data_IF_795068109763
#
_entry.id   IF_795068109763
#
_cell.length_a   1.000
_cell.length_b   1.000
_cell.length_c   1.000
_cell.angle_alpha   90.00
_cell.angle_beta   90.00
_cell.angle_gamma   90.00
#
_symmetry.space_group_name_H-M   'P 1'
#
loop_
_entity.id
_entity.type
_entity.pdbx_description
1 polymer ?
#
# COMPACT_ATOMS: atom_id res chain seq x y z
N UNK A 1 36.08 -21.57 12.02
CA UNK A 1 36.11 -21.01 10.50
C UNK A 1 35.35 -21.63 9.64
N UNK A 2 33.90 -20.78 9.17
CA UNK A 2 32.87 -21.83 8.53
C UNK A 2 32.21 -20.52 8.72
N UNK A 3 31.82 -18.96 8.47
CA UNK A 3 31.22 -18.08 7.96
C UNK A 3 31.33 -17.37 6.93
N UNK A 4 31.67 -18.38 5.39
CA UNK A 4 31.47 -18.10 4.25
C UNK A 4 29.95 -18.05 4.11
N UNK A 5 28.92 -19.43 4.24
CA UNK A 5 27.36 -19.52 3.84
C UNK A 5 26.45 -18.50 4.38
N UNK A 6 27.06 -18.26 5.40
CA UNK A 6 26.24 -17.33 6.49
C UNK A 6 26.01 -15.70 5.53
N UNK A 7 27.40 -15.26 5.64
CA UNK A 7 27.42 -13.96 4.33
C UNK A 7 27.02 -14.65 2.92
N UNK A 8 26.90 -15.43 2.47
CA UNK A 8 26.07 -15.72 1.10
C UNK A 8 24.96 -15.64 1.35
N UNK A 9 24.03 -16.12 2.04
CA UNK A 9 22.69 -16.02 2.42
C UNK A 9 22.30 -15.10 2.74
N UNK A 10 22.75 -13.94 4.02
CA UNK A 10 22.28 -12.71 3.89
C UNK A 10 22.44 -11.52 2.77
N UNK A 11 23.39 -11.67 1.69
CA UNK A 11 23.57 -11.06 0.56
C UNK A 11 22.22 -11.26 -0.21
N UNK A 12 22.48 -12.64 -0.43
CA UNK A 12 21.19 -13.29 -1.17
C UNK A 12 19.86 -12.49 -0.89
N UNK A 13 19.65 -12.83 0.46
CA UNK A 13 17.83 -12.04 0.82
C UNK A 13 18.55 -10.52 0.37
N UNK A 14 18.81 -9.49 0.93
CA UNK A 14 18.97 -8.31 0.35
C UNK A 14 19.01 -8.32 -1.15
N UNK A 15 19.38 -8.70 -2.04
CA UNK A 15 19.94 -8.99 -3.16
C UNK A 15 18.32 -9.13 -3.88
N UNK A 16 17.55 -10.20 -3.21
CA UNK A 16 16.53 -10.01 -4.12
C UNK A 16 15.51 -9.19 -3.53
N UNK A 17 15.64 -8.54 -2.63
CA UNK A 17 14.03 -7.84 -1.80
C UNK A 17 14.16 -6.84 -2.74
N UNK A 18 12.71 -6.49 -3.70
CA UNK A 18 12.07 -5.08 -4.31
C UNK A 18 12.48 -4.23 -3.26
N UNK A 19 12.94 -2.91 -4.23
CA UNK A 19 13.20 -1.54 -3.66
C UNK A 19 12.49 -1.18 -2.27
N UNK A 20 10.90 -1.24 -2.10
CA UNK A 20 9.82 -0.49 -0.99
C UNK A 20 10.58 -1.83 0.15
N UNK A 21 10.46 -3.28 -0.34
CA UNK A 21 11.54 -4.08 0.48
C UNK A 21 12.27 -3.21 1.57
N UNK A 22 13.51 -3.27 0.79
CA UNK A 22 15.05 -2.76 1.13
C UNK A 22 14.69 -1.51 2.02
N UNK A 23 14.45 -0.81 1.59
CA UNK A 23 13.49 0.42 2.55
C UNK A 23 13.53 0.29 3.86
N UNK A 24 12.29 -1.14 4.12
CA UNK A 24 11.71 -1.61 5.31
C UNK A 24 12.93 -1.86 5.80
N UNK A 25 13.59 -2.50 4.96
CA UNK A 25 15.11 -3.29 5.98
C UNK A 25 15.92 -2.34 6.92
N UNK A 26 16.20 -1.15 6.13
CA UNK A 26 16.63 -0.13 6.68
C UNK A 26 16.05 0.89 7.54
N UNK A 27 14.93 1.35 7.46
CA UNK A 27 14.26 1.82 7.91
C UNK A 27 13.55 1.01 9.46
N UNK A 28 13.91 -0.40 9.89
CA UNK A 28 13.47 -0.70 10.69
C UNK A 28 14.58 -1.39 11.73
N UNK A 29 16.01 -0.87 11.17
CA UNK A 29 17.13 -0.96 11.89
C UNK A 29 17.48 0.23 12.44
N UNK A 30 16.40 1.69 12.05
CA UNK A 30 16.92 2.73 12.89
C UNK A 30 16.23 2.91 14.07
N UNK A 31 17.20 3.56 15.21
CA UNK A 31 16.85 3.59 16.53
C UNK A 31 16.20 4.62 16.73
N UNK A 32 16.10 5.64 15.97
CA UNK A 32 14.98 6.78 15.76
C UNK A 32 13.45 5.98 15.86
N UNK A 33 13.65 5.38 14.84
CA UNK A 33 12.13 4.72 14.08
C UNK A 33 11.88 3.61 15.57
N UNK A 34 12.95 3.17 15.94
CA UNK A 34 12.16 1.44 17.09
C UNK A 34 11.65 2.78 18.46
N UNK A 35 12.32 4.01 18.37
CA UNK A 35 11.86 4.60 19.98
C UNK A 35 10.50 4.64 19.57
N UNK A 36 10.32 5.92 18.04
CA UNK A 36 8.74 6.24 17.62
C UNK A 36 8.20 5.13 17.29
N UNK A 37 8.09 3.99 17.19
CA UNK A 37 7.23 2.69 17.14
C UNK A 37 6.76 2.82 18.67
N UNK A 38 8.29 2.09 19.37
CA UNK A 38 7.49 2.11 20.93
C UNK A 38 7.03 2.55 21.77
N UNK A 39 6.85 4.43 21.61
CA UNK A 39 6.32 5.14 22.35
C UNK A 39 4.56 5.24 21.40
N UNK A 40 4.13 4.97 20.20
CA UNK A 40 3.24 5.55 19.88
C UNK A 40 2.54 3.95 18.85
N UNK A 41 3.20 2.31 19.15
CA UNK A 41 2.52 1.86 18.08
C UNK A 41 1.34 1.34 19.60
N UNK A 42 0.82 1.56 20.12
CA UNK A 42 -0.93 1.61 21.16
C UNK A 42 -1.55 3.13 20.45
N UNK A 43 -1.02 4.11 20.00
CA UNK A 43 -1.68 4.76 19.71
C UNK A 43 -1.75 5.31 17.65
N UNK A 44 -2.77 4.82 17.03
CA UNK A 44 -2.76 5.13 15.61
C UNK A 44 -2.76 6.62 15.38
N UNK A 45 -1.22 7.14 15.25
CA UNK A 45 -0.75 8.28 14.89
C UNK A 45 -0.14 8.20 13.68
N UNK A 46 -1.15 8.42 12.31
CA UNK A 46 -0.62 8.68 11.27
C UNK A 46 0.17 9.64 11.05
N UNK A 47 -0.01 10.38 11.98
CA UNK A 47 1.26 11.85 11.92
C UNK A 47 3.05 11.40 12.09
N UNK A 48 3.21 10.12 12.76
CA UNK A 48 4.03 9.77 13.25
C UNK A 48 4.57 8.50 12.12
N UNK A 49 3.50 7.55 11.68
CA UNK A 49 4.06 7.06 10.45
C UNK A 49 4.16 7.95 9.13
N UNK A 50 3.88 8.90 9.06
CA UNK A 50 4.32 10.32 7.65
C UNK A 50 5.90 10.45 7.82
N UNK A 51 5.89 10.85 9.07
CA UNK A 51 7.50 11.23 9.22
C UNK A 51 8.09 9.99 8.88
N UNK A 52 7.86 8.95 9.04
CA UNK A 52 8.78 7.53 8.51
C UNK A 52 8.25 7.17 6.84
N UNK A 53 7.18 8.18 6.60
CA UNK A 53 7.01 7.76 4.50
C UNK A 53 6.13 6.79 4.88
N UNK A 54 5.46 6.32 6.22
CA UNK A 54 4.74 5.13 6.30
C UNK A 54 3.19 5.66 6.20
N UNK A 55 2.35 4.80 5.75
CA UNK A 55 0.48 4.73 5.91
C UNK A 55 -0.01 4.64 7.70
N UNK A 56 1.58 3.59 8.16
CA UNK A 56 0.83 3.06 9.37
C UNK A 56 2.89 2.12 9.75
N UNK A 57 2.71 2.72 11.56
CA UNK A 57 4.10 2.09 11.86
C UNK A 57 3.74 1.02 11.93
N UNK A 58 4.64 -0.06 11.96
CA UNK A 58 5.06 -1.52 11.54
C UNK A 58 5.97 -1.86 12.32
N UNK A 59 5.97 -3.02 13.28
CA UNK A 59 6.79 -3.62 14.61
C UNK A 59 8.17 -3.72 13.61
N UNK A 60 9.04 -3.08 13.94
CA UNK A 60 10.28 -3.19 13.75
C UNK A 60 11.02 -4.74 13.88
N UNK A 61 10.65 -5.31 14.37
CA UNK A 61 10.94 -6.71 14.65
C UNK A 61 10.34 -7.71 13.68
N UNK A 62 9.44 -7.46 12.43
CA UNK A 62 9.17 -8.41 11.50
C UNK A 62 10.23 -8.01 10.12
N UNK A 63 10.35 -8.80 9.66
CA UNK A 63 11.43 -8.40 8.41
C UNK A 63 10.66 -8.51 7.16
N UNK A 64 10.83 -7.62 6.02
CA UNK A 64 10.67 -7.85 4.62
C UNK A 64 9.57 -9.23 4.01
N UNK A 65 9.82 -10.30 4.60
CA UNK A 65 9.38 -11.03 4.33
C UNK A 65 7.98 -11.41 5.10
N UNK A 66 7.79 -11.23 6.22
CA UNK A 66 7.04 -11.54 7.12
C UNK A 66 5.81 -9.88 6.85
N UNK A 67 6.51 -9.14 6.85
CA UNK A 67 5.41 -7.66 6.55
C UNK A 67 6.02 -6.94 4.92
N UNK A 68 5.01 -6.09 4.37
CA UNK A 68 4.97 -5.23 3.46
C UNK A 68 4.55 -3.47 3.95
N UNK A 69 5.44 -2.69 4.36
CA UNK A 69 5.29 -1.77 4.77
C UNK A 69 4.23 -1.04 3.64
N UNK A 70 3.58 0.07 3.60
CA UNK A 70 2.91 1.03 2.94
C UNK A 70 3.32 2.32 2.78
N UNK A 71 4.24 2.30 2.12
CA UNK A 71 4.95 3.57 1.83
C UNK A 71 4.04 4.33 0.95
N UNK A 72 3.82 6.19 2.22
CA UNK A 72 3.40 7.31 1.40
C UNK A 72 4.37 8.04 1.12
N UNK A 73 4.97 8.05 0.56
CA UNK A 73 5.64 9.01 -0.40
C UNK A 73 4.85 9.60 -1.17
N UNK A 74 4.81 11.25 -1.06
CA UNK A 74 3.69 12.72 -1.22
C UNK A 74 3.09 12.63 -2.32
N UNK A 75 2.93 11.84 -3.29
CA UNK A 75 2.12 11.67 -4.69
C UNK A 75 1.04 10.94 -4.48
N UNK A 76 0.01 12.12 -4.72
CA UNK A 76 -1.17 11.59 -4.97
C UNK A 76 -1.49 10.18 -5.52
N UNK A 77 -2.34 9.42 -5.34
CA UNK A 77 -2.82 7.79 -6.33
C UNK A 77 -2.98 9.02 -7.91
N UNK A 78 -2.50 8.40 -8.85
CA UNK A 78 -2.97 8.66 -10.61
C UNK A 78 -4.18 8.75 -10.41
N UNK A 79 -5.01 7.89 -9.80
CA UNK A 79 -6.34 7.17 -10.43
C UNK A 79 -7.15 7.08 -8.53
N UNK A 80 -8.61 7.84 -8.91
CA UNK A 80 -9.34 7.59 -8.11
C UNK A 80 -11.00 6.82 -8.94
N UNK A 81 -11.01 5.53 -8.03
CA UNK A 81 -12.66 4.84 -8.01
C UNK A 81 -13.60 5.41 -7.65
N UNK A 82 -14.80 5.97 -8.44
CA UNK A 82 -15.76 6.36 -7.54
C UNK A 82 -16.75 5.19 -8.33
N UNK A 83 -18.14 5.75 -7.70
CA UNK A 83 -19.46 5.14 -8.42
C UNK A 83 -19.69 6.00 -9.61
N UNK A 84 -19.96 4.96 -10.18
CA UNK A 84 -20.46 4.91 -12.11
C UNK A 84 -21.59 5.30 -11.89
N UNK A 85 -22.41 6.83 -11.74
CA UNK A 85 -23.63 7.25 -11.37
C UNK A 85 -24.17 7.46 -12.85
N UNK A 86 -23.78 7.12 -13.63
CA UNK A 86 -24.30 7.44 -15.33
C UNK A 86 -25.09 5.99 -15.65
N UNK A 87 -26.61 6.21 -15.26
CA UNK A 87 -27.53 5.34 -16.53
C UNK A 87 -26.97 5.19 -17.85
N UNK A 88 -26.04 3.84 -18.43
CA UNK A 88 -25.85 4.07 -19.47
C UNK A 88 -26.99 3.44 -20.50
N UNK A 89 -27.44 4.29 -21.01
CA UNK A 89 -28.90 3.84 -21.76
C UNK A 89 -28.24 3.23 -23.18
N UNK A 90 -26.99 2.45 -23.24
CA UNK A 90 -26.64 1.89 -24.06
C UNK A 90 -27.19 0.15 -24.08
N UNK A 91 -27.99 -0.23 -24.79
CA UNK A 91 -28.42 -1.27 -25.19
C UNK A 91 -27.07 -2.36 -25.55
N UNK A 92 -26.67 -3.13 -24.94
CA UNK A 92 -26.12 -4.04 -25.59
C UNK A 92 -24.44 -4.23 -24.64
N UNK A 93 -24.53 -3.34 -23.47
CA UNK A 93 -23.58 -3.86 -22.58
C UNK A 93 -23.34 -4.61 -21.28
N UNK A 94 -22.84 -5.84 -21.81
CA UNK A 94 -22.23 -6.50 -21.09
C UNK A 94 -22.58 -6.51 -19.47
N UNK A 95 -22.92 -7.28 -18.35
CA UNK A 95 -22.90 -7.01 -17.12
C UNK A 95 -21.70 -6.01 -16.73
N UNK A 96 -22.05 -4.98 -16.13
CA UNK A 96 -20.86 -3.71 -15.92
C UNK A 96 -20.19 -4.43 -14.63
N UNK A 97 -18.48 -4.34 -14.95
CA UNK A 97 -17.62 -4.81 -13.77
C UNK A 97 -17.97 -4.09 -12.49
N UNK A 98 -18.63 -4.87 -11.66
CA UNK A 98 -18.85 -4.17 -10.29
C UNK A 98 -17.42 -4.43 -9.33
N UNK A 99 -17.35 -3.25 -8.54
CA UNK A 99 -15.68 -2.79 -7.28
C UNK A 99 -16.08 -4.15 -6.36
N UNK A 100 -15.50 -5.23 -6.25
CA UNK A 100 -15.35 -5.65 -5.52
C UNK A 100 -13.76 -6.03 -4.76
N UNK A 101 -13.31 -5.01 -3.75
CA UNK A 101 -12.29 -5.51 -2.70
C UNK A 101 -11.93 -7.15 -2.40
N UNK A 102 -12.42 -7.72 -2.73
CA UNK A 102 -11.78 -9.50 -2.22
C UNK A 102 -11.94 -10.13 -3.65
N UNK A 103 -12.55 -9.42 -5.14
CA UNK A 103 -12.17 -10.24 -6.39
C UNK A 103 -11.25 -9.37 -6.97
N UNK A 104 -10.29 -8.87 -6.26
CA UNK A 104 -8.91 -8.00 -6.84
C UNK A 104 -8.53 -9.29 -6.78
N UNK A 105 -6.77 -9.36 -7.66
CA UNK A 105 -6.15 -10.08 -6.85
C UNK A 105 -4.85 -9.96 -6.33
N UNK A 106 -4.10 -10.28 -5.72
CA UNK A 106 -3.12 -10.18 -4.61
C UNK A 106 -3.32 -9.32 -3.44
N UNK A 107 -2.35 -9.00 -2.95
CA UNK A 107 -2.22 -8.10 -1.14
C UNK A 107 -2.38 -7.15 -1.59
N UNK A 108 -3.62 -6.85 -0.55
CA UNK A 108 -4.36 -5.40 -0.55
C UNK A 108 -3.97 -4.90 1.36
N UNK A 109 -3.71 -3.34 0.52
CA UNK A 109 -3.64 -2.89 2.17
C UNK A 109 -4.32 -1.78 2.20
N UNK A 110 -5.34 -1.13 2.74
CA UNK A 110 -6.39 -0.03 2.90
C UNK A 110 -5.85 0.60 3.89
N UNK A 111 -5.93 2.12 3.87
CA UNK A 111 -5.69 2.83 4.80
C UNK A 111 -6.01 4.08 4.14
N UNK A 112 -6.23 4.87 5.36
CA UNK A 112 -7.13 6.82 5.53
C UNK A 112 -5.64 7.26 5.06
N UNK A 113 -5.13 8.39 4.24
CA UNK A 113 -4.58 9.06 3.84
C UNK A 113 -4.58 10.43 4.74
N UNK A 114 -5.85 11.22 4.93
CA UNK A 114 -6.06 12.14 5.61
C UNK A 114 -6.99 12.83 4.76
N UNK A 115 -6.73 12.65 2.94
CA UNK A 115 -7.61 12.54 2.26
C UNK A 115 -8.49 12.21 1.59
N UNK A 116 -8.45 10.79 2.16
CA UNK A 116 -9.68 10.04 2.17
C UNK A 116 -8.76 8.23 2.01
N UNK A 117 -9.28 7.03 1.33
CA UNK A 117 -8.87 6.28 1.42
C UNK A 117 -8.50 5.27 0.44
N UNK A 118 -6.82 5.48 0.70
CA UNK A 118 -6.37 4.74 -0.15
C UNK A 118 -6.25 3.16 0.07
N UNK A 119 -5.93 2.75 -0.94
CA UNK A 119 -6.31 1.03 -1.69
C UNK A 119 -4.84 0.89 -2.10
N UNK A 120 -3.99 0.00 -1.60
CA UNK A 120 -2.54 -0.71 -2.08
C UNK A 120 -2.80 -2.00 -2.74
N UNK A 121 -2.53 -2.47 -4.13
CA UNK A 121 -2.76 -3.90 -4.30
C UNK A 121 -1.44 -4.16 -5.16
N UNK A 122 -0.73 -5.48 -4.49
CA UNK A 122 0.76 -5.93 -4.54
C UNK A 122 0.04 -6.99 -5.67
N UNK A 123 0.16 -7.06 -6.97
CA UNK A 123 0.35 -8.06 -7.97
C UNK A 123 1.74 -8.05 -8.56
N UNK A 124 2.24 -9.63 -7.98
CA UNK A 124 3.34 -9.72 -8.14
C UNK A 124 4.91 -9.23 -7.62
N UNK A 125 4.85 -8.44 -9.15
CA UNK A 125 6.56 -7.44 -9.09
C UNK A 125 5.57 -5.80 -9.48
N UNK A 126 4.09 -5.86 -9.24
CA UNK A 126 3.72 -4.39 -9.61
C UNK A 126 2.57 -3.95 -8.13
N UNK A 127 2.87 -3.07 -8.39
CA UNK A 127 2.11 -2.27 -6.80
C UNK A 127 1.10 -1.20 -7.76
N UNK A 128 -0.07 -1.25 -7.33
CA UNK A 128 -0.77 -0.46 -7.67
C UNK A 128 -1.42 0.60 -6.87
N UNK A 129 -1.45 1.31 -6.88
CA UNK A 129 -1.94 2.70 -5.79
C UNK A 129 -3.33 3.33 -6.21
N UNK A 130 -4.58 3.28 -5.58
CA UNK A 130 -6.24 3.55 -6.21
C UNK A 130 -6.43 4.33 -4.96
N UNK A 131 -7.35 5.74 -5.48
CA UNK A 131 -8.24 6.08 -4.00
C UNK A 131 -9.41 5.68 -4.42
N UNK A 132 -10.20 5.25 -3.64
CA UNK A 132 -11.23 5.02 -3.13
C UNK A 132 -12.62 6.58 -3.00
N UNK A 133 -13.16 6.69 -3.92
CA UNK A 133 -14.21 7.48 -3.61
C UNK A 133 -15.31 7.43 -2.25
N UNK A 134 -15.78 8.47 -1.75
CA UNK A 134 -16.35 8.17 -0.39
C UNK A 134 -17.47 7.42 -0.82
N UNK A 135 -18.37 7.57 -1.68
CA UNK A 135 -19.65 7.14 -2.09
C UNK A 135 -19.23 5.46 -2.88
N UNK A 136 -18.21 4.68 -2.98
CA UNK A 136 -17.97 3.59 -3.41
C UNK A 136 -18.21 2.50 -2.93
N UNK A 137 -18.69 1.59 -3.22
CA UNK A 137 -19.14 0.30 -2.13
C UNK A 137 -19.38 -1.09 -2.72
N UNK A 138 -18.75 -1.83 -2.14
CA UNK A 138 -18.90 -3.33 -2.81
C UNK A 138 -19.97 -3.77 -3.50
N UNK A 139 -20.07 -3.99 -4.89
CA UNK A 139 -21.44 -4.23 -5.54
C UNK A 139 -21.45 -3.58 -6.30
N UNK A 140 -21.18 -1.91 -6.43
CA UNK A 140 -21.56 -1.14 -7.55
C UNK A 140 -20.50 -0.93 -8.37
N UNK A 141 -21.24 -0.21 -9.52
CA UNK A 141 -20.46 -0.06 -10.46
C UNK A 141 -20.13 0.99 -10.80
N UNK A 142 -18.51 1.06 -11.06
CA UNK A 142 -17.75 1.89 -10.93
C UNK A 142 -16.92 2.64 -12.24
N UNK A 143 -16.16 3.70 -12.07
CA UNK A 143 -15.53 4.60 -12.77
C UNK A 143 -14.40 4.91 -12.79
N UNK A 144 -13.51 5.04 -13.53
CA UNK A 144 -12.05 5.95 -13.17
C UNK A 144 -11.49 6.99 -13.29
N UNK A 145 -11.69 8.19 -12.49
CA UNK A 145 -11.22 9.05 -12.81
C UNK A 145 -10.26 9.75 -12.35
N UNK A 146 -9.39 9.96 -13.55
CA UNK A 146 -7.93 10.45 -13.83
C UNK A 146 -7.91 12.10 -13.31
N UNK A 147 -6.90 12.72 -12.26
CA UNK A 147 -6.61 13.93 -12.31
C UNK A 147 -6.20 14.41 -13.52
N UNK A 148 -6.96 15.47 -14.28
CA UNK A 148 -6.15 16.49 -15.19
C UNK A 148 -5.17 17.02 -14.49
N UNK A 149 -3.75 16.92 -15.29
CA UNK A 149 -2.66 17.29 -14.61
C UNK A 149 -2.87 18.19 -14.42
N UNK A 150 -2.12 19.32 -13.19
CA UNK A 150 -2.02 20.36 -13.07
C UNK A 150 -0.66 20.96 -12.87
#
# INVERSE_FOLDING_TARGET
MDDSWACSAAYAYVLHLDPASRAWEYLRRNPRYQRDWAHYRRSASQRVAGRWGLAALVDPRLDARQVSPVWVIGTAPPVTLVRDEMHSHRKGVTDPERFSLWRLAGRKALFDDGVGLRLVVRLFSQEVQVRLGDRLTSGDRFAYQIPAAG
#
